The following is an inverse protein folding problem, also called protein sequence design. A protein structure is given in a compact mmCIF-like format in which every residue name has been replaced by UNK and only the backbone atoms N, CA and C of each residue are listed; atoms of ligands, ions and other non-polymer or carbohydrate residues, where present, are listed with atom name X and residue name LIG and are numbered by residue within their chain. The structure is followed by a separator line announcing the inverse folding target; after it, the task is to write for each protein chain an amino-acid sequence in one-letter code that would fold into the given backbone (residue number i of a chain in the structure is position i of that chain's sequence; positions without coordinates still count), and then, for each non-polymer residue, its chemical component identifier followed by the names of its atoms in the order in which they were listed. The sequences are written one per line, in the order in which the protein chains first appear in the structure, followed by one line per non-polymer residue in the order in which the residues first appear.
data_IF_331596475054
#
_entry.id   IF_331596475054
#
_cell.length_a   1.000
_cell.length_b   1.000
_cell.length_c   1.000
_cell.angle_alpha   90.00
_cell.angle_beta   90.00
_cell.angle_gamma   90.00
#
_symmetry.space_group_name_H-M   'P 1'
#
loop_
_entity.id
_entity.type
_entity.pdbx_description
1 polymer ?
#
# COMPACT_ATOMS: atom_id res chain seq x y z
N UNK A 1 2.92 -12.93 -32.03
CA UNK A 1 1.59 -11.88 -32.43
C UNK A 1 1.93 -10.90 -31.52
N UNK A 2 1.83 -9.80 -32.32
CA UNK A 2 2.06 -8.17 -31.29
C UNK A 2 1.05 -7.39 -30.78
N UNK A 3 1.07 -7.39 -30.14
CA UNK A 3 -0.37 -6.85 -29.23
C UNK A 3 -0.28 -5.79 -29.33
N UNK A 4 -0.42 -4.17 -29.80
CA UNK A 4 -0.29 -3.03 -30.24
C UNK A 4 -1.35 -2.21 -28.82
N UNK A 5 -0.45 -1.90 -27.91
CA UNK A 5 -1.23 -1.14 -27.07
C UNK A 5 -1.17 -0.02 -27.36
N UNK A 6 -2.59 0.56 -27.24
CA UNK A 6 -3.04 1.95 -27.53
C UNK A 6 -3.72 2.15 -26.01
N UNK A 7 -3.36 3.45 -25.88
CA UNK A 7 -3.85 4.88 -24.28
C UNK A 7 -4.63 5.42 -25.16
N UNK A 8 -6.07 5.46 -24.34
CA UNK A 8 -6.85 6.45 -24.52
C UNK A 8 -7.06 7.45 -23.74
N UNK A 9 -7.15 8.74 -24.16
CA UNK A 9 -7.41 9.85 -22.91
C UNK A 9 -8.77 10.29 -23.27
N UNK A 10 -9.01 10.82 -21.85
CA UNK A 10 -10.48 11.68 -22.13
C UNK A 10 -11.34 11.98 -23.11
N UNK A 11 -10.26 12.65 -23.78
CA UNK A 11 -10.11 13.64 -25.29
C UNK A 11 -10.41 12.95 -26.39
N UNK A 12 -10.90 11.26 -26.18
CA UNK A 12 -11.00 10.60 -27.25
C UNK A 12 -10.37 9.88 -28.14
N UNK A 13 -8.97 10.92 -28.02
CA UNK A 13 -7.80 11.04 -28.41
C UNK A 13 -6.78 9.39 -28.45
N UNK A 14 -6.67 8.49 -29.00
CA UNK A 14 -5.74 7.64 -28.85
C UNK A 14 -4.38 7.34 -28.86
N UNK A 15 -2.94 7.56 -28.26
CA UNK A 15 -2.05 7.40 -28.53
C UNK A 15 -1.57 5.96 -28.53
N UNK A 16 -0.61 5.51 -29.93
CA UNK A 16 -0.06 4.57 -30.31
C UNK A 16 1.49 4.16 -29.82
N UNK A 17 2.10 4.36 -29.23
CA UNK A 17 3.50 4.48 -28.43
C UNK A 17 4.17 3.52 -29.71
N UNK A 18 4.08 2.73 -29.51
CA UNK A 18 4.90 2.09 -30.44
C UNK A 18 4.94 2.70 -32.21
N UNK A 19 3.86 3.40 -32.71
CA UNK A 19 3.56 3.83 -33.87
C UNK A 19 4.24 5.10 -33.64
N UNK A 20 4.44 6.01 -32.65
CA UNK A 20 4.98 7.38 -32.64
C UNK A 20 3.29 8.28 -32.96
N UNK A 21 2.44 7.90 -33.15
CA UNK A 21 1.03 8.43 -33.73
C UNK A 21 -0.15 8.94 -32.26
N UNK A 22 -0.75 9.72 -32.84
CA UNK A 22 -2.22 9.86 -31.86
C UNK A 22 -3.23 9.60 -33.11
N UNK A 23 -4.37 8.79 -32.71
CA UNK A 23 -5.29 8.52 -33.70
C UNK A 23 -6.75 9.41 -32.92
N UNK A 24 -7.23 10.09 -34.04
CA UNK A 24 -8.90 10.50 -33.87
C UNK A 24 -10.02 9.35 -34.28
N UNK A 25 -11.07 9.98 -33.91
CA UNK A 25 -11.81 9.29 -35.30
C UNK A 25 -11.89 9.70 -36.55
N UNK A 26 -11.44 10.90 -37.04
CA UNK A 26 -11.25 11.54 -38.38
C UNK A 26 -9.70 11.86 -38.69
N UNK A 27 -8.55 11.16 -37.64
CA UNK A 27 -7.54 12.06 -38.53
C UNK A 27 -6.22 10.94 -37.75
N UNK A 28 -4.88 10.64 -37.95
CA UNK A 28 -4.20 10.22 -37.29
C UNK A 28 -2.86 10.89 -37.43
N UNK A 29 -2.12 11.43 -36.35
CA UNK A 29 -1.38 12.83 -36.25
C UNK A 29 -0.33 11.78 -36.04
N UNK A 30 0.96 12.34 -36.52
CA UNK A 30 2.37 11.47 -36.21
C UNK A 30 3.00 12.68 -35.22
N UNK A 31 3.99 12.48 -34.29
CA UNK A 31 4.34 12.45 -33.23
C UNK A 31 6.08 13.04 -33.53
N UNK A 32 6.44 13.89 -33.10
CA UNK A 32 8.21 13.98 -33.19
C UNK A 32 8.65 13.63 -32.35
N UNK A 33 9.80 13.51 -32.67
CA UNK A 33 10.48 12.39 -31.52
C UNK A 33 10.56 12.60 -30.51
N UNK A 34 10.77 14.43 -29.90
CA UNK A 34 10.50 14.44 -28.27
C UNK A 34 9.59 14.66 -28.06
N UNK A 35 8.34 15.02 -28.48
CA UNK A 35 6.78 14.83 -28.33
C UNK A 35 6.54 13.52 -27.77
N UNK A 36 6.96 12.43 -28.70
CA UNK A 36 6.90 11.02 -28.50
C UNK A 36 7.31 10.90 -26.65
N UNK A 37 8.71 11.12 -26.93
CA UNK A 37 9.25 10.68 -25.62
C UNK A 37 8.77 11.58 -24.54
N UNK A 38 8.25 12.37 -24.66
CA UNK A 38 8.15 13.24 -23.35
C UNK A 38 6.55 12.74 -23.18
N UNK A 39 5.31 12.58 -24.04
CA UNK A 39 4.41 12.03 -23.73
C UNK A 39 4.58 10.19 -23.40
N UNK A 40 5.24 9.59 -23.86
CA UNK A 40 5.71 8.32 -23.48
C UNK A 40 5.89 8.43 -21.66
N UNK A 41 6.69 9.13 -21.36
CA UNK A 41 7.12 8.99 -20.31
C UNK A 41 6.52 9.73 -19.59
N UNK A 42 5.58 10.52 -19.46
CA UNK A 42 4.22 11.25 -18.27
C UNK A 42 3.32 10.27 -18.83
N UNK A 43 3.27 9.55 -19.90
CA UNK A 43 2.38 8.28 -19.45
C UNK A 43 2.65 7.17 -18.41
N UNK A 44 3.96 6.46 -18.66
CA UNK A 44 4.96 5.40 -18.31
C UNK A 44 4.79 6.16 -16.39
N UNK A 45 5.06 7.34 -16.32
CA UNK A 45 5.33 7.78 -14.96
C UNK A 45 4.10 8.52 -14.52
N UNK A 46 2.53 8.43 -14.76
CA UNK A 46 1.53 8.70 -14.41
C UNK A 46 1.17 9.10 -13.20
N UNK A 47 1.70 8.05 -12.45
CA UNK A 47 1.65 8.14 -10.96
C UNK A 47 1.94 9.21 -10.42
N UNK A 48 3.21 9.76 -11.05
CA UNK A 48 4.11 10.81 -9.96
C UNK A 48 4.14 12.07 -11.04
N UNK A 49 4.26 13.16 -10.38
CA UNK A 49 4.69 14.54 -11.24
C UNK A 49 6.17 14.36 -11.83
N UNK A 50 5.91 14.40 -13.20
CA UNK A 50 7.22 14.51 -13.80
C UNK A 50 8.10 15.83 -13.63
N UNK A 51 9.42 16.23 -13.11
CA UNK A 51 10.07 17.49 -13.17
C UNK A 51 10.62 17.50 -14.77
N UNK A 52 10.23 19.15 -14.52
CA UNK A 52 11.10 19.67 -16.07
C UNK A 52 12.55 19.17 -16.16
N UNK A 53 13.44 18.78 -15.28
CA UNK A 53 15.01 18.59 -15.46
C UNK A 53 15.11 17.06 -16.21
N UNK A 54 13.92 16.70 -15.79
CA UNK A 54 13.65 14.71 -16.34
C UNK A 54 13.23 15.23 -17.40
N UNK A 55 12.04 15.80 -17.82
CA UNK A 55 11.19 15.58 -19.15
C UNK A 55 12.61 16.24 -19.92
N UNK A 56 13.57 17.54 -19.85
CA UNK A 56 14.32 18.06 -20.98
C UNK A 56 15.52 16.96 -21.24
N UNK A 57 15.50 16.32 -20.12
CA UNK A 57 17.02 15.08 -20.81
C UNK A 57 16.12 14.03 -21.23
N UNK A 58 14.91 13.22 -21.08
CA UNK A 58 14.29 12.20 -21.56
C UNK A 58 13.92 13.02 -23.21
N UNK A 59 13.33 13.69 -23.60
CA UNK A 59 13.18 14.42 -24.74
C UNK A 59 13.50 14.94 -25.29
N UNK A 60 15.16 15.26 -25.00
CA UNK A 60 16.61 15.51 -25.84
C UNK A 60 17.46 14.74 -25.17
N UNK A 61 17.85 13.52 -25.69
CA UNK A 61 18.85 12.66 -25.17
C UNK A 61 20.23 13.38 -25.05
N UNK A 62 20.42 13.99 -26.49
CA UNK A 62 21.48 13.89 -27.02
C UNK A 62 21.68 15.61 -27.61
N UNK A 63 20.92 16.44 -27.07
CA UNK A 63 20.86 17.72 -27.05
C UNK A 63 20.58 18.29 -26.12
N UNK A 64 21.61 19.53 -25.57
CA UNK A 64 20.87 20.34 -24.41
C UNK A 64 19.94 21.43 -24.77
N UNK A 65 19.02 21.74 -24.29
CA UNK A 65 17.91 22.47 -24.89
C UNK A 65 17.30 23.20 -23.54
N UNK A 66 16.59 24.54 -23.81
CA UNK A 66 16.27 25.61 -22.76
C UNK A 66 14.81 25.23 -22.57
N UNK A 67 14.35 25.40 -21.45
CA UNK A 67 13.02 25.22 -20.41
C UNK A 67 11.64 25.49 -21.65
N UNK A 68 12.18 26.75 -22.31
CA UNK A 68 11.40 27.50 -23.45
C UNK A 68 10.88 26.16 -24.84
N UNK A 69 12.13 25.10 -25.09
CA UNK A 69 11.02 24.02 -25.57
C UNK A 69 10.95 23.30 -24.91
N UNK A 70 11.04 23.17 -23.78
CA UNK A 70 9.65 22.19 -23.04
C UNK A 70 8.55 22.59 -23.27
N UNK A 71 8.23 23.71 -22.84
CA UNK A 71 7.13 24.73 -23.09
C UNK A 71 6.27 24.59 -24.44
N UNK A 72 6.95 24.49 -25.56
CA UNK A 72 6.61 24.65 -26.99
C UNK A 72 5.71 23.00 -26.95
N UNK A 73 6.89 21.88 -27.01
CA UNK A 73 6.31 20.89 -26.97
C UNK A 73 5.67 20.26 -26.00
N UNK A 74 5.22 21.24 -24.39
CA UNK A 74 4.32 20.83 -23.68
C UNK A 74 2.79 21.06 -24.62
N UNK A 75 2.85 22.63 -25.32
CA UNK A 75 1.81 23.31 -25.97
C UNK A 75 1.36 22.72 -27.14
N UNK A 76 2.01 22.52 -27.94
CA UNK A 76 1.91 21.28 -29.35
C UNK A 76 1.29 19.96 -28.67
N UNK A 77 1.94 19.40 -27.97
CA UNK A 77 1.37 18.02 -27.24
C UNK A 77 -0.63 18.54 -26.91
N UNK A 78 -0.51 19.30 -25.71
CA UNK A 78 -2.41 19.63 -25.69
C UNK A 78 -2.87 20.16 -26.76
N UNK A 79 -2.56 20.93 -27.89
CA UNK A 79 -2.99 21.16 -28.99
C UNK A 79 -3.24 19.54 -29.95
N UNK A 80 -2.61 18.71 -30.14
CA UNK A 80 -2.54 17.26 -30.40
C UNK A 80 -3.67 16.41 -29.97
N UNK A 81 -3.60 16.43 -28.63
CA UNK A 81 -4.53 15.75 -27.76
C UNK A 81 -6.11 16.38 -27.60
N UNK A 82 -6.28 17.62 -27.93
CA UNK A 82 -7.63 18.16 -28.42
C UNK A 82 -8.18 18.62 -26.65
N UNK A 83 -6.87 18.92 -25.98
CA UNK A 83 -7.70 19.87 -24.86
C UNK A 83 -8.56 21.07 -25.20
N UNK A 84 -9.40 21.15 -24.02
CA UNK A 84 -10.06 21.91 -24.56
C UNK A 84 -9.69 23.13 -23.29
N UNK A 85 -9.67 22.98 -21.97
CA UNK A 85 -9.42 23.49 -21.56
C UNK A 85 -7.54 23.27 -20.83
N UNK A 86 -6.73 23.97 -20.24
CA UNK A 86 -4.95 23.48 -19.75
C UNK A 86 -5.23 22.70 -18.54
N UNK A 87 -4.78 21.37 -18.71
CA UNK A 87 -5.00 20.73 -17.83
C UNK A 87 -6.28 19.13 -17.86
N UNK A 88 -6.52 19.28 -18.85
CA UNK A 88 -7.70 18.47 -19.18
C UNK A 88 -6.84 16.70 -19.47
N UNK A 89 -5.52 16.82 -19.98
CA UNK A 89 -5.03 15.80 -19.84
C UNK A 89 -3.52 15.66 -19.45
N UNK A 90 -2.64 16.60 -19.83
CA UNK A 90 -1.31 17.53 -19.02
C UNK A 90 -1.82 18.35 -18.31
N UNK A 91 -1.63 18.18 -17.43
CA UNK A 91 -1.93 18.85 -15.81
C UNK A 91 -0.01 19.33 -15.72
N UNK A 92 -0.28 21.00 -14.79
CA UNK A 92 1.00 21.61 -14.55
C UNK A 92 0.78 21.67 -13.53
N UNK A 93 1.87 21.12 -12.83
CA UNK A 93 1.99 21.36 -11.25
C UNK A 93 2.82 22.67 -10.86
N UNK A 94 2.61 23.53 -10.52
CA UNK A 94 3.49 24.44 -9.92
C UNK A 94 4.58 24.51 -9.30
N UNK A 95 5.95 24.75 -9.94
CA UNK A 95 7.17 24.49 -9.10
C UNK A 95 7.67 23.32 -9.08
N UNK A 96 7.30 22.43 -9.49
CA UNK A 96 6.98 20.72 -9.67
C UNK A 96 7.50 20.28 -11.46
N UNK A 97 6.51 20.32 -12.23
CA UNK A 97 6.88 20.02 -13.48
C UNK A 97 5.16 19.48 -14.22
N UNK A 98 5.51 18.72 -15.09
CA UNK A 98 4.03 18.01 -15.18
C UNK A 98 3.74 16.86 -15.21
N UNK A 99 2.34 16.42 -15.38
CA UNK A 99 1.84 15.44 -14.84
C UNK A 99 0.45 14.42 -16.16
N UNK A 100 0.15 13.52 -16.55
CA UNK A 100 -1.08 13.15 -16.47
C UNK A 100 -1.82 12.40 -15.97
N UNK A 101 -3.09 12.82 -16.10
CA UNK A 101 -4.20 12.38 -15.75
C UNK A 101 -5.12 11.65 -16.47
N UNK A 102 -5.94 10.72 -15.92
CA UNK A 102 -6.99 9.83 -16.46
C UNK A 102 -6.61 9.99 -18.40
N UNK A 103 -6.12 8.17 -18.38
CA UNK A 103 -6.16 7.62 -19.71
C UNK A 103 -6.65 6.15 -19.11
N UNK A 104 -6.67 5.51 -20.31
CA UNK A 104 -7.17 4.02 -20.14
C UNK A 104 -6.55 3.20 -21.16
N UNK A 105 -6.06 1.70 -21.07
CA UNK A 105 -4.96 0.76 -21.77
C UNK A 105 -5.69 0.25 -22.39
N UNK A 106 -5.86 -0.04 -23.91
CA UNK A 106 -6.57 -0.83 -24.33
C UNK A 106 -5.93 -1.81 -25.51
N UNK A 107 -5.60 -2.66 -26.00
CA UNK A 107 -5.31 -3.87 -27.03
C UNK A 107 -5.85 -4.19 -27.99
N UNK A 108 -5.88 -3.74 -29.15
CA UNK A 108 -6.13 -3.49 -30.68
C UNK A 108 -5.59 -4.69 -31.16
N UNK A 109 -6.28 -5.49 -31.19
CA UNK A 109 -6.58 -6.38 -32.67
C UNK A 109 -6.62 -6.24 -34.06
N UNK A 110 -5.03 -5.58 -34.65
CA UNK A 110 -5.49 -5.55 -36.13
C UNK A 110 -5.55 -6.08 -36.80
N UNK A 111 -6.56 -7.35 -37.02
CA UNK A 111 -6.90 -8.65 -37.73
C UNK A 111 -8.77 -8.37 -38.23
N UNK A 112 -9.00 -7.06 -38.50
CA UNK A 112 -10.35 -7.00 -38.75
C UNK A 112 -10.38 -6.60 -39.85
N UNK A 113 -9.81 -6.37 -40.93
CA UNK A 113 -9.77 -6.00 -42.22
C UNK A 113 -9.19 -6.42 -43.25
N UNK A 114 -8.77 -7.52 -43.44
CA UNK A 114 -8.17 -8.45 -44.52
C UNK A 114 -8.28 -9.90 -44.25
N UNK A 115 -9.38 -10.73 -44.52
CA UNK A 115 -9.72 -11.92 -45.02
C UNK A 115 -11.23 -12.43 -44.94
N UNK A 116 -11.22 -11.37 -46.20
CA UNK A 116 -12.24 -12.01 -47.04
C UNK A 116 -11.50 -12.50 -48.01
N UNK A 117 -11.35 -13.80 -48.75
CA UNK A 117 -10.73 -14.50 -49.43
C UNK A 117 -9.55 -15.57 -49.57
N UNK A 118 -9.11 -15.68 -48.60
CA UNK A 118 -8.98 -17.64 -48.11
C UNK A 118 -9.10 -18.16 -46.93
N UNK A 119 -10.32 -19.01 -47.39
CA UNK A 119 -11.07 -19.95 -47.14
C UNK A 119 -11.06 -21.11 -48.33
N UNK A 120 -9.55 -21.93 -48.27
CA UNK A 120 -9.80 -22.93 -48.85
C UNK A 120 -9.03 -24.05 -48.61
N UNK A 121 -8.78 -25.28 -47.91
CA UNK A 121 -8.10 -26.36 -47.12
C UNK A 121 -7.09 -26.01 -45.64
N UNK A 122 -7.44 -26.44 -45.03
CA UNK A 122 -6.92 -26.74 -43.73
C UNK A 122 -7.86 -28.03 -43.07
N UNK A 123 -7.37 -28.81 -43.32
CA UNK A 123 -7.44 -30.42 -42.64
C UNK A 123 -8.18 -30.87 -41.60
N UNK A 124 -9.46 -31.26 -41.50
CA UNK A 124 -9.55 -31.17 -39.74
C UNK A 124 -9.50 -32.18 -38.76
N UNK A 125 -8.00 -32.29 -38.69
CA UNK A 125 -7.69 -33.77 -37.98
C UNK A 125 -6.54 -33.24 -36.80
N UNK A 126 -6.33 -31.70 -36.50
CA UNK A 126 -5.37 -31.38 -35.50
C UNK A 126 -5.99 -30.67 -34.92
N UNK A 127 -7.30 -30.18 -34.16
CA UNK A 127 -8.31 -29.34 -34.04
C UNK A 127 -8.55 -29.80 -32.13
N UNK A 128 -8.17 -31.56 -31.82
CA UNK A 128 -8.62 -32.11 -30.25
C UNK A 128 -6.86 -32.24 -29.55
N UNK A 129 -5.26 -32.17 -30.01
CA UNK A 129 -5.07 -31.77 -28.98
C UNK A 129 -4.17 -30.87 -28.64
N UNK A 130 -5.13 -29.70 -28.49
CA UNK A 130 -4.49 -27.81 -28.41
C UNK A 130 -5.66 -27.47 -27.24
N UNK A 131 -6.33 -27.76 -27.00
CA UNK A 131 -7.34 -27.30 -26.09
C UNK A 131 -7.40 -27.64 -24.35
N UNK A 132 -6.35 -28.69 -24.08
CA UNK A 132 -6.21 -29.38 -22.88
C UNK A 132 -5.03 -28.49 -22.03
N UNK A 133 -4.25 -28.20 -22.53
CA UNK A 133 -2.62 -27.50 -22.35
C UNK A 133 -3.45 -25.95 -22.26
N UNK A 134 -4.34 -25.20 -22.97
CA UNK A 134 -4.48 -23.19 -22.68
C UNK A 134 -4.89 -23.85 -21.59
N UNK A 135 -6.04 -24.66 -20.97
CA UNK A 135 -6.94 -24.33 -19.42
C UNK A 135 -5.86 -24.51 -18.32
N UNK A 136 -5.05 -25.66 -18.54
CA UNK A 136 -4.28 -25.46 -17.29
C UNK A 136 -3.57 -24.42 -17.06
N UNK A 137 -2.91 -23.15 -18.18
CA UNK A 137 -1.52 -22.43 -17.85
C UNK A 137 -3.06 -20.96 -17.84
N UNK A 138 -4.46 -20.90 -18.50
CA UNK A 138 -4.91 -20.20 -17.78
C UNK A 138 -5.43 -19.94 -16.37
N UNK A 139 -5.57 -21.01 -15.91
CA UNK A 139 -6.01 -21.33 -14.49
C UNK A 139 -5.25 -21.09 -13.79
N UNK A 140 -3.73 -21.19 -14.07
CA UNK A 140 -3.01 -20.63 -12.67
C UNK A 140 -2.38 -19.39 -13.32
N UNK A 141 -2.58 -18.83 -14.22
CA UNK A 141 -2.11 -17.19 -13.90
C UNK A 141 -3.24 -16.14 -13.27
N UNK A 142 -4.88 -16.54 -13.53
CA UNK A 142 -5.86 -15.60 -12.87
C UNK A 142 -5.79 -16.01 -10.87
N UNK A 143 -4.52 -16.46 -10.58
CA UNK A 143 -4.14 -16.81 -9.21
C UNK A 143 -3.09 -15.68 -8.84
N UNK A 144 -2.19 -14.91 -9.56
CA UNK A 144 -1.33 -14.08 -8.83
C UNK A 144 -1.89 -12.71 -9.10
N UNK A 145 -3.14 -12.76 -9.51
CA UNK A 145 -3.89 -11.19 -9.22
C UNK A 145 -4.49 -11.50 -7.95
N UNK A 146 -4.20 -11.23 -6.66
CA UNK A 146 -5.44 -11.47 -5.55
C UNK A 146 -6.16 -10.10 -5.46
N UNK A 147 -7.54 -10.41 -5.84
CA UNK A 147 -8.50 -9.29 -6.06
C UNK A 147 -8.49 -7.94 -4.85
N UNK A 148 -8.57 -7.05 -5.24
CA UNK A 148 -8.84 -6.01 -4.03
C UNK A 148 -9.78 -6.61 -3.03
N UNK A 149 -9.96 -6.19 -1.88
CA UNK A 149 -10.86 -7.01 -0.83
C UNK A 149 -12.21 -5.74 -1.15
N UNK A 150 -13.32 -6.30 -1.49
CA UNK A 150 -14.51 -5.52 -1.63
C UNK A 150 -15.24 -5.42 -0.88
N UNK A 151 -15.06 -7.12 0.58
CA UNK A 151 -15.61 -6.78 1.34
C UNK A 151 -14.70 -7.43 2.76
N UNK A 152 -15.02 -6.87 3.87
CA UNK A 152 -14.74 -7.11 5.40
C UNK A 152 -13.89 -8.83 5.46
N UNK A 153 -12.73 -9.26 5.61
CA UNK A 153 -12.37 -10.74 6.22
C UNK A 153 -12.59 -11.06 7.57
N UNK A 154 -13.38 -12.49 6.95
CA UNK A 154 -13.59 -13.11 8.59
C UNK A 154 -12.55 -13.79 9.15
N UNK A 155 -12.51 -13.54 10.13
CA UNK A 155 -11.57 -14.22 10.76
C UNK A 155 -11.90 -15.55 11.50
N UNK A 156 -10.97 -16.49 11.87
CA UNK A 156 -10.93 -17.41 13.10
C UNK A 156 -10.57 -16.71 14.28
N UNK A 157 -11.07 -16.69 15.38
CA UNK A 157 -10.41 -16.19 16.51
C UNK A 157 -10.31 -16.99 17.72
N UNK A 158 -9.45 -17.22 18.27
CA UNK A 158 -9.45 -18.10 19.75
C UNK A 158 -8.83 -17.42 20.83
N UNK A 159 -9.52 -17.75 21.55
CA UNK A 159 -8.44 -17.17 23.18
C UNK A 159 -8.16 -18.51 23.90
N UNK A 160 -6.64 -18.10 24.46
CA UNK A 160 -5.94 -19.10 25.14
C UNK A 160 -5.36 -18.87 26.40
N UNK A 161 -5.35 -18.92 27.54
CA UNK A 161 -4.44 -18.68 28.90
C UNK A 161 -3.00 -19.32 29.02
N UNK A 162 -1.80 -18.64 28.31
CA UNK A 162 -0.97 -19.62 29.31
C UNK A 162 -0.12 -19.07 29.82
N UNK A 163 0.05 -19.59 31.30
CA UNK A 163 0.36 -18.91 32.25
C UNK A 163 -0.51 -17.91 32.40
N UNK A 164 -0.03 -17.18 32.86
CA UNK A 164 -0.53 -15.29 33.23
C UNK A 164 -0.84 -14.64 32.09
N UNK A 165 -0.53 -14.76 31.21
CA UNK A 165 -1.30 -14.41 29.49
C UNK A 165 -2.25 -14.61 29.25
N UNK A 166 -2.99 -13.73 28.60
CA UNK A 166 -4.11 -13.48 28.02
C UNK A 166 -3.87 -13.61 26.40
N UNK A 167 -3.72 -14.66 25.48
CA UNK A 167 -3.19 -14.71 24.42
C UNK A 167 -4.51 -15.14 23.60
N UNK A 168 -4.77 -14.17 22.06
CA UNK A 168 -5.55 -13.68 21.14
C UNK A 168 -4.78 -14.53 19.90
N UNK A 169 -5.80 -15.61 18.89
CA UNK A 169 -5.18 -15.94 17.89
C UNK A 169 -5.89 -15.34 16.75
N UNK A 170 -5.86 -14.56 15.57
CA UNK A 170 -6.30 -14.16 14.53
C UNK A 170 -5.89 -14.66 13.33
N UNK A 171 -6.93 -15.62 12.86
CA UNK A 171 -6.25 -16.05 11.46
C UNK A 171 -7.22 -16.44 10.67
N UNK A 172 -6.36 -16.85 9.34
CA UNK A 172 -7.61 -16.73 7.75
C UNK A 172 -8.25 -18.39 8.11
N UNK A 173 -7.40 -19.47 8.07
CA UNK A 173 -7.73 -20.80 8.47
C UNK A 173 -7.01 -21.62 9.73
N UNK A 174 -7.18 -22.95 9.84
CA UNK A 174 -7.18 -23.84 10.90
C UNK A 174 -5.29 -24.26 10.82
N UNK A 175 -4.40 -24.03 9.55
CA UNK A 175 -3.46 -24.56 9.44
C UNK A 175 -2.70 -23.41 9.76
N UNK A 176 -3.09 -21.82 9.94
CA UNK A 176 -2.09 -20.83 10.45
C UNK A 176 -2.55 -20.86 11.97
N UNK A 177 -3.72 -20.85 12.24
CA UNK A 177 -4.38 -21.30 13.81
C UNK A 177 -2.87 -22.18 14.34
N UNK A 178 -3.27 -23.31 14.11
CA UNK A 178 -2.62 -24.56 14.64
C UNK A 178 -0.54 -24.33 14.47
N UNK A 179 0.01 -23.52 14.29
CA UNK A 179 1.12 -23.18 13.67
C UNK A 179 1.33 -22.01 14.39
N UNK A 180 0.62 -20.74 14.84
CA UNK A 180 0.32 -19.66 16.14
C UNK A 180 0.69 -20.38 17.32
N UNK A 181 -0.28 -21.33 17.22
CA UNK A 181 -0.55 -21.72 19.05
C UNK A 181 1.09 -22.82 19.40
N UNK A 182 1.38 -23.55 17.77
CA UNK A 182 2.66 -24.34 18.28
C UNK A 182 3.52 -23.29 18.83
N UNK A 183 3.70 -22.36 18.28
CA UNK A 183 4.84 -21.01 18.17
C UNK A 183 4.21 -20.36 19.73
N UNK A 184 3.25 -19.93 19.94
CA UNK A 184 2.70 -19.63 21.12
C UNK A 184 3.50 -20.11 22.28
N UNK A 185 3.30 -20.98 22.46
CA UNK A 185 3.38 -22.43 23.57
C UNK A 185 5.38 -22.63 23.68
N UNK A 186 6.27 -22.57 22.70
CA UNK A 186 7.32 -22.38 22.67
C UNK A 186 7.75 -20.84 22.98
N UNK A 187 7.30 -19.92 23.10
CA UNK A 187 7.10 -18.68 23.57
C UNK A 187 7.26 -18.57 25.18
N UNK A 188 5.98 -18.93 25.31
CA UNK A 188 5.20 -18.61 27.03
C UNK A 188 4.96 -19.99 27.56
N UNK A 189 6.24 -19.88 28.50
CA UNK A 189 6.48 -20.76 29.44
C UNK A 189 4.85 -20.75 30.50
N UNK A 190 4.21 -21.74 30.77
CA UNK A 190 3.13 -21.38 32.46
C UNK A 190 3.65 -21.04 33.94
N UNK A 191 5.12 -21.30 33.98
CA UNK A 191 6.01 -20.95 34.75
C UNK A 191 6.39 -19.34 35.01
N UNK A 192 6.41 -18.38 34.00
CA UNK A 192 6.60 -17.29 34.05
C UNK A 192 5.42 -16.15 33.94
N UNK A 193 5.35 -15.35 34.89
CA UNK A 193 3.88 -14.46 35.22
C UNK A 193 4.36 -12.98 34.69
N UNK A 194 4.27 -13.48 33.07
CA UNK A 194 4.03 -11.69 32.62
C UNK A 194 2.96 -10.90 32.92
N UNK A 195 1.68 -11.10 32.52
CA UNK A 195 0.45 -10.33 32.87
C UNK A 195 0.38 -9.60 31.75
N UNK A 196 0.36 -10.45 30.47
CA UNK A 196 0.18 -9.93 29.08
C UNK A 196 -0.76 -10.10 28.60
N UNK A 197 -1.65 -9.55 27.73
CA UNK A 197 -2.16 -9.34 26.69
C UNK A 197 -1.62 -9.30 25.73
N UNK A 198 -1.60 -10.83 24.61
CA UNK A 198 -0.79 -11.12 24.05
C UNK A 198 -1.67 -11.41 22.36
N UNK A 199 -1.76 -10.67 21.43
CA UNK A 199 -2.38 -10.94 20.07
C UNK A 199 -1.38 -10.82 18.75
N UNK A 200 -1.74 -12.46 18.12
CA UNK A 200 -0.94 -12.90 17.29
C UNK A 200 -1.66 -12.87 16.05
N UNK A 201 -1.41 -12.56 15.03
CA UNK A 201 -1.55 -12.96 13.28
C UNK A 201 -0.64 -13.31 12.53
N UNK A 202 -1.12 -14.04 11.38
CA UNK A 202 -0.56 -14.44 10.38
C UNK A 202 -1.07 -14.65 9.19
N UNK A 203 -0.68 -13.61 8.31
CA UNK A 203 -0.49 -13.43 6.94
C UNK A 203 0.16 -14.66 6.05
N UNK A 204 -0.11 -14.92 4.89
CA UNK A 204 0.34 -15.23 4.08
C UNK A 204 2.23 -15.04 3.85
N UNK A 205 2.29 -14.31 4.18
CA UNK A 205 3.87 -13.73 4.16
C UNK A 205 4.49 -13.36 5.11
N UNK A 206 3.86 -13.19 6.23
CA UNK A 206 4.80 -12.59 7.84
C UNK A 206 3.63 -12.83 8.93
N UNK A 207 4.12 -13.00 10.17
CA UNK A 207 3.92 -12.80 11.05
C UNK A 207 3.72 -11.83 11.71
N UNK A 208 2.99 -11.40 13.05
CA UNK A 208 2.34 -9.87 13.20
C UNK A 208 2.01 -10.33 14.62
N UNK A 209 3.19 -9.96 15.64
CA UNK A 209 2.53 -10.21 17.27
C UNK A 209 2.70 -8.60 18.11
N UNK A 210 1.37 -8.27 18.65
CA UNK A 210 1.58 -7.16 19.26
C UNK A 210 1.00 -7.81 20.96
N UNK A 211 1.53 -7.07 21.85
CA UNK A 211 1.22 -7.17 23.09
C UNK A 211 0.96 -5.83 24.05
N UNK A 212 0.54 -6.07 25.06
CA UNK A 212 0.72 -4.68 26.33
C UNK A 212 0.83 -5.64 27.41
N UNK A 213 1.53 -5.08 28.49
CA UNK A 213 1.56 -5.86 30.24
C UNK A 213 0.17 -5.34 31.13
N UNK A 214 -0.88 -5.76 31.38
CA UNK A 214 -1.87 -5.52 32.31
C UNK A 214 -1.79 -4.91 33.73
N UNK A 215 -2.31 -4.31 33.97
CA UNK A 215 -3.29 -3.85 35.57
C UNK A 215 -3.95 -5.07 35.89
N UNK A 216 -3.66 -5.82 37.52
CA UNK A 216 -4.74 -6.83 37.46
C UNK A 216 -5.97 -6.28 37.84
N UNK A 217 -5.85 -4.87 38.59
CA UNK A 217 -7.77 -4.96 39.08
C UNK A 217 -8.35 -4.14 37.78
N UNK A 218 -8.32 -3.83 36.69
CA UNK A 218 -8.68 -3.05 35.77
C UNK A 218 -8.50 -3.71 34.23
N UNK A 219 -7.40 -4.72 34.07
CA UNK A 219 -7.40 -5.53 33.14
C UNK A 219 -6.69 -4.47 32.00
N UNK A 220 -6.46 -3.57 32.27
CA UNK A 220 -6.25 -2.14 31.24
C UNK A 220 -4.42 -2.34 30.72
N UNK A 221 -3.87 -2.43 29.56
CA UNK A 221 -2.75 -1.90 29.16
C UNK A 221 -1.80 -1.14 29.90
N UNK A 222 -1.12 -1.17 30.51
CA UNK A 222 0.32 -0.24 31.18
C UNK A 222 0.34 0.47 30.03
N UNK A 223 0.93 2.13 30.05
CA UNK A 223 1.30 2.80 29.04
C UNK A 223 2.82 2.32 29.15
N UNK A 224 2.95 2.38 27.81
CA UNK A 224 4.58 2.19 26.99
C UNK A 224 5.13 0.84 27.76
N UNK A 225 3.97 -0.17 27.79
CA UNK A 225 4.19 -1.57 27.84
C UNK A 225 3.62 -2.30 26.42
N UNK A 226 3.15 -1.62 25.30
CA UNK A 226 2.28 -2.09 24.21
C UNK A 226 3.92 -2.53 23.36
N UNK A 227 3.53 -3.36 22.18
CA UNK A 227 4.71 -3.12 21.41
C UNK A 227 4.21 -4.13 20.03
N UNK A 228 4.53 -3.91 19.18
CA UNK A 228 3.69 -4.25 18.08
C UNK A 228 5.10 -4.53 16.98
N UNK A 229 5.07 -5.93 16.57
CA UNK A 229 6.13 -6.77 15.95
C UNK A 229 5.36 -7.17 14.61
N UNK A 230 6.41 -6.75 13.03
CA UNK A 230 5.96 -7.66 12.13
C UNK A 230 7.40 -8.37 12.00
N UNK A 231 7.09 -9.93 11.79
CA UNK A 231 8.23 -10.44 11.63
C UNK A 231 8.18 -11.34 9.57
N UNK A 232 9.40 -11.30 9.35
CA UNK A 232 9.47 -11.75 8.07
C UNK A 232 9.57 -13.58 8.30
N UNK A 233 8.83 -14.63 7.56
CA UNK A 233 8.43 -15.91 7.60
C UNK A 233 9.79 -16.25 8.51
N UNK A 234 11.00 -16.21 7.56
CA UNK A 234 12.33 -16.98 7.92
C UNK A 234 13.07 -16.25 9.57
N UNK A 235 12.51 -15.05 9.77
CA UNK A 235 13.37 -14.06 10.91
C UNK A 235 12.40 -14.76 12.18
N UNK A 236 11.66 -15.36 12.50
CA UNK A 236 11.14 -15.85 13.55
C UNK A 236 12.33 -16.17 14.65
N UNK A 237 12.85 -16.85 14.38
CA UNK A 237 14.09 -17.23 15.41
C UNK A 237 14.87 -16.11 15.93
N UNK A 238 14.89 -15.05 15.05
CA UNK A 238 15.58 -13.86 15.28
C UNK A 238 15.12 -13.02 16.31
N UNK A 239 13.50 -12.99 15.74
CA UNK A 239 12.34 -12.39 17.17
C UNK A 239 12.93 -13.19 17.90
N UNK A 240 12.53 -14.16 18.57
CA UNK A 240 12.52 -15.34 20.28
C UNK A 240 13.72 -14.86 20.14
N UNK A 241 14.71 -15.04 19.76
CA UNK A 241 16.26 -14.90 20.47
C UNK A 241 16.27 -13.16 21.36
N UNK A 242 15.98 -12.23 20.28
CA UNK A 242 16.30 -11.12 20.48
C UNK A 242 15.55 -10.28 21.34
N UNK A 243 14.05 -10.38 20.65
CA UNK A 243 13.07 -9.94 21.91
C UNK A 243 12.58 -10.79 22.92
N UNK A 244 12.26 -11.91 22.78
CA UNK A 244 11.69 -12.88 23.36
C UNK A 244 12.72 -13.19 24.94
N UNK A 245 13.69 -14.09 24.61
CA UNK A 245 14.87 -14.14 25.37
C UNK A 245 15.10 -12.91 26.19
N UNK A 246 15.94 -12.28 25.40
CA UNK A 246 16.75 -10.91 25.55
C UNK A 246 16.19 -9.68 25.95
N UNK A 247 15.20 -9.71 26.05
CA UNK A 247 14.11 -8.91 27.01
C UNK A 247 13.87 -7.55 26.46
N UNK A 248 15.04 -7.58 25.16
CA UNK A 248 14.93 -6.15 24.19
C UNK A 248 13.46 -5.56 24.12
N UNK A 249 13.11 -4.66 24.24
CA UNK A 249 11.65 -3.89 24.27
C UNK A 249 12.22 -2.48 23.09
N UNK A 250 11.49 -2.02 22.18
CA UNK A 250 11.93 -1.29 21.59
C UNK A 250 10.41 -0.15 21.54
N UNK A 251 10.70 0.51 22.39
CA UNK A 251 9.57 2.07 22.26
C UNK A 251 10.71 2.81 21.43
N UNK A 252 10.94 3.55 20.46
CA UNK A 252 11.74 4.16 19.78
C UNK A 252 11.09 5.98 20.23
N UNK A 253 12.11 6.78 20.92
CA UNK A 253 11.46 8.37 21.75
C UNK A 253 12.34 8.98 20.01
N UNK A 254 11.26 9.70 19.78
CA UNK A 254 11.60 10.72 18.43
C UNK A 254 11.78 11.78 19.02
N UNK A 255 12.90 12.52 18.51
CA UNK A 255 13.21 13.82 18.54
C UNK A 255 12.89 14.33 17.16
N UNK A 256 11.63 14.58 17.12
CA UNK A 256 11.09 15.23 15.67
C UNK A 256 11.58 16.42 15.80
N UNK A 257 12.70 17.55 15.23
CA UNK A 257 13.19 18.26 15.63
C UNK A 257 12.58 19.04 14.19
N UNK A 258 11.18 19.63 14.19
CA UNK A 258 10.74 20.18 12.98
C UNK A 258 9.75 20.81 14.05
N UNK A 259 10.32 22.08 14.58
CA UNK A 259 9.16 23.18 14.52
C UNK A 259 8.26 23.47 13.93
N UNK A 260 8.25 23.12 13.10
CA UNK A 260 6.73 23.52 11.66
C UNK A 260 5.99 22.63 11.70
N UNK A 261 6.09 21.40 12.54
CA UNK A 261 5.21 20.10 12.14
C UNK A 261 4.04 20.09 12.94
N UNK A 262 2.44 20.28 12.72
CA UNK A 262 1.92 20.05 13.40
C UNK A 262 1.40 18.57 15.05
N UNK A 263 0.88 18.71 16.00
CA UNK A 263 1.09 17.45 16.36
C UNK A 263 0.40 16.54 15.74
N UNK A 264 0.98 15.54 15.64
CA UNK A 264 0.17 14.58 15.54
C UNK A 264 -0.90 14.16 16.24
N UNK A 265 -2.48 13.79 15.89
CA UNK A 265 -3.77 13.21 16.83
C UNK A 265 -3.76 11.77 17.42
N UNK A 266 -2.53 11.42 16.78
CA UNK A 266 -2.61 9.56 16.86
C UNK A 266 -0.88 9.39 16.36
N UNK A 267 -0.17 8.41 16.87
CA UNK A 267 0.73 7.97 16.26
C UNK A 267 0.72 6.36 16.80
N UNK A 268 1.61 5.86 15.86
CA UNK A 268 1.91 4.09 16.02
C UNK A 268 3.29 3.91 15.75
N UNK A 269 3.98 3.08 16.61
CA UNK A 269 5.27 2.61 16.77
C UNK A 269 5.48 1.32 16.24
N UNK A 270 5.85 0.65 15.13
CA UNK A 270 6.19 -0.39 14.45
C UNK A 270 7.55 -1.09 14.64
N UNK A 271 7.72 -1.69 14.71
CA UNK A 271 9.18 -2.89 14.58
C UNK A 271 8.76 -4.11 13.59
N UNK A 272 9.85 -3.89 12.71
CA UNK A 272 10.01 -4.70 11.33
C UNK A 272 11.02 -5.76 12.01
N UNK A 273 11.34 -7.01 11.23
CA UNK A 273 12.22 -7.74 11.74
C UNK A 273 12.17 -8.93 10.45
N UNK A 274 13.31 -8.71 10.23
CA UNK A 274 13.92 -9.75 8.69
C UNK A 274 15.44 -10.02 8.75
N UNK A 275 16.19 -10.38 7.53
CA UNK A 275 17.03 -10.42 7.15
C UNK A 275 17.95 -9.51 7.75
N UNK A 276 17.78 -8.22 7.51
CA UNK A 276 18.48 -6.91 7.61
C UNK A 276 17.90 -6.23 9.27
N UNK A 277 18.16 -7.39 9.98
CA UNK A 277 17.68 -7.09 11.21
C UNK A 277 16.43 -6.63 11.60
N UNK A 278 16.72 -5.32 12.72
CA UNK A 278 15.18 -4.57 13.70
C UNK A 278 15.15 -3.14 12.80
N UNK A 279 14.34 -3.07 12.37
CA UNK A 279 14.05 -1.38 11.92
C UNK A 279 13.02 -1.20 12.38
N UNK A 280 12.88 -0.25 13.25
CA UNK A 280 10.92 0.73 13.71
C UNK A 280 11.09 1.56 11.96
N UNK A 281 9.82 1.96 12.33
CA UNK A 281 8.80 2.80 11.58
C UNK A 281 7.66 3.36 12.73
N UNK A 282 7.51 4.96 12.28
CA UNK A 282 6.93 5.82 13.11
C UNK A 282 5.65 6.44 12.65
N UNK A 283 4.05 6.15 12.59
CA UNK A 283 3.48 6.95 11.67
C UNK A 283 2.44 7.60 12.35
N UNK A 284 2.32 9.32 11.86
CA UNK A 284 2.15 9.92 12.30
C UNK A 284 0.63 10.48 11.57
N UNK A 285 -0.49 10.31 12.44
CA UNK A 285 -1.68 10.39 12.05
C UNK A 285 -2.61 11.80 12.53
N UNK A 286 -2.78 12.58 10.90
CA UNK A 286 -3.88 13.46 11.04
C UNK A 286 -5.41 13.35 10.83
N UNK A 287 -6.31 13.21 12.03
CA UNK A 287 -7.62 13.07 11.92
C UNK A 287 -8.71 14.02 11.48
N UNK A 288 -9.82 14.53 11.16
CA UNK A 288 -10.21 15.19 10.62
C UNK A 288 -11.86 14.64 10.63
N UNK A 289 -12.73 14.97 11.52
CA UNK A 289 -14.52 14.51 11.56
C UNK A 289 -15.08 15.46 9.90
N UNK A 290 -15.84 14.27 9.51
CA UNK A 290 -16.48 14.88 8.66
C UNK A 290 -17.67 15.31 8.89
N UNK A 291 -18.93 15.97 8.06
CA UNK A 291 -19.95 16.49 8.05
C UNK A 291 -20.50 15.01 7.85
N UNK A 292 -20.45 13.64 7.90
CA UNK A 292 -21.07 12.95 8.09
C UNK A 292 -20.99 11.81 8.87
N UNK A 293 -21.33 11.09 9.90
CA UNK A 293 -21.69 10.31 11.36
C UNK A 293 -20.71 8.92 10.69
N UNK A 294 -19.43 8.81 11.96
CA UNK A 294 -18.92 7.52 11.71
C UNK A 294 -17.41 7.83 10.12
N UNK A 295 -17.53 9.48 9.76
CA UNK A 295 -16.57 9.13 8.31
C UNK A 295 -15.44 10.37 8.84
N UNK A 296 -14.07 9.94 9.21
CA UNK A 296 -13.72 10.76 8.75
C UNK A 296 -12.33 10.99 7.64
N UNK A 297 -12.02 12.29 7.59
CA UNK A 297 -10.83 12.28 6.70
C UNK A 297 -9.47 12.04 7.37
N UNK A 298 -8.32 11.36 6.79
CA UNK A 298 -7.14 11.21 7.83
C UNK A 298 -6.23 11.25 6.87
N UNK A 299 -4.92 12.10 6.91
CA UNK A 299 -3.85 12.14 6.33
C UNK A 299 -2.26 11.19 7.13
N UNK A 300 -1.46 10.36 6.44
CA UNK A 300 -0.35 9.76 7.63
C UNK A 300 1.01 9.78 6.43
N UNK A 301 1.53 10.28 7.83
CA UNK A 301 3.28 10.34 7.12
C UNK A 301 3.77 9.16 7.95
N UNK A 302 4.52 8.21 7.55
CA UNK A 302 5.36 7.01 7.98
C UNK A 302 6.77 7.57 7.49
N UNK A 303 7.61 7.44 8.92
CA UNK A 303 8.84 7.60 9.44
C UNK A 303 9.70 6.13 9.40
N UNK A 304 10.87 6.55 8.80
CA UNK A 304 11.94 5.40 9.01
C UNK A 304 13.06 5.70 9.69
N UNK A 305 13.61 4.76 10.35
CA UNK A 305 14.95 5.29 11.14
C UNK A 305 16.15 4.84 10.33
N UNK A 306 16.80 5.87 9.95
CA UNK A 306 18.08 5.57 9.22
C UNK A 306 18.86 4.78 10.29
N UNK A 307 19.56 3.65 9.81
CA UNK A 307 20.32 2.82 10.76
C UNK A 307 21.74 3.34 11.21
N UNK A 308 22.42 4.39 10.72
CA UNK A 308 24.00 4.98 10.81
C UNK A 308 23.73 6.35 11.89
N UNK A 309 22.32 7.34 11.84
CA UNK A 309 22.57 7.97 12.24
C UNK A 309 21.35 8.22 13.52
N UNK A 310 20.19 6.75 13.38
CA UNK A 310 19.27 6.92 14.08
C UNK A 310 18.21 8.09 14.21
N UNK A 311 18.55 8.86 12.92
CA UNK A 311 17.77 10.13 12.55
C UNK A 311 16.21 9.52 11.90
N UNK A 312 14.57 9.92 12.57
CA UNK A 312 13.56 9.86 11.61
C UNK A 312 13.31 10.37 10.03
N UNK A 313 13.49 9.91 9.51
CA UNK A 313 13.59 10.12 8.02
C UNK A 313 12.06 9.93 7.51
N UNK A 314 11.39 10.83 6.42
CA UNK A 314 10.10 10.86 6.25
C UNK A 314 10.11 9.93 4.90
N UNK A 315 9.22 8.76 5.01
CA UNK A 315 8.98 7.52 3.91
C UNK A 315 8.30 7.84 3.02
N UNK A 316 6.74 8.27 3.27
CA UNK A 316 5.92 8.31 2.77
C UNK A 316 5.16 9.27 3.44
N UNK A 317 4.07 9.52 2.54
CA UNK A 317 2.54 10.20 2.82
C UNK A 317 1.28 9.41 2.10
N UNK A 318 0.37 9.97 3.09
CA UNK A 318 -0.71 9.32 2.39
C UNK A 318 -1.70 10.10 2.79
N UNK A 319 -2.96 9.99 2.27
CA UNK A 319 -4.23 11.20 2.31
C UNK A 319 -5.22 9.63 2.56
N UNK A 320 -6.39 9.64 3.26
CA UNK A 320 -7.90 8.55 2.90
C UNK A 320 -8.57 9.01 3.53
N UNK A 321 -9.86 8.47 3.16
CA UNK A 321 -11.10 8.68 3.82
C UNK A 321 -11.82 7.40 4.65
N UNK A 322 -11.50 7.33 5.89
CA UNK A 322 -12.03 6.34 6.79
C UNK A 322 -13.65 6.14 7.70
N UNK A 323 -14.40 5.22 6.91
CA UNK A 323 -15.88 4.41 7.52
C UNK A 323 -15.69 3.99 8.65
N UNK A 324 -16.16 4.41 9.75
CA UNK A 324 -16.13 3.01 10.58
C UNK A 324 -17.48 2.61 11.13
N UNK A 325 -17.48 1.51 10.69
CA UNK A 325 -18.51 0.12 10.47
C UNK A 325 -18.53 -0.64 12.33
N UNK A 326 -18.99 -0.27 12.69
CA UNK A 326 -19.96 -1.14 14.15
C UNK A 326 -20.65 -2.39 13.92
N UNK A 327 -21.85 -2.12 13.47
CA UNK A 327 -22.55 -2.98 13.56
C UNK A 327 -22.09 -4.08 12.19
N UNK A 328 -22.35 -5.90 12.34
CA UNK A 328 -21.84 -6.69 11.54
C UNK A 328 -20.38 -6.82 11.79
N UNK A 329 -19.47 -6.63 12.41
CA UNK A 329 -18.23 -6.50 12.88
C UNK A 329 -18.24 -7.74 13.68
N UNK A 330 -16.89 -8.48 13.10
CA UNK A 330 -16.33 -9.57 14.24
C UNK A 330 -15.44 -8.76 15.46
N UNK A 331 -14.73 -7.68 15.20
CA UNK A 331 -14.55 -7.05 16.35
C UNK A 331 -14.99 -5.59 17.04
N UNK A 332 -14.38 -4.79 17.71
CA UNK A 332 -15.04 -3.77 18.29
C UNK A 332 -15.95 -2.85 17.16
N UNK A 333 -15.03 -2.68 15.90
CA UNK A 333 -15.57 -2.03 14.90
C UNK A 333 -14.75 -2.31 13.66
N UNK A 334 -15.40 -2.56 12.67
CA UNK A 334 -14.51 -2.36 11.09
C UNK A 334 -14.34 -1.27 10.32
N UNK A 335 -13.22 -1.25 9.71
CA UNK A 335 -12.33 0.69 9.24
C UNK A 335 -12.83 0.28 7.40
N UNK A 336 -13.83 0.73 6.92
CA UNK A 336 -13.18 1.03 5.79
C UNK A 336 -12.67 2.07 4.96
N UNK A 337 -11.17 2.02 4.12
CA UNK A 337 -10.40 2.58 4.50
C UNK A 337 -10.27 3.04 3.00
N UNK A 338 -10.71 4.24 2.30
CA UNK A 338 -10.77 4.71 0.62
C UNK A 338 -9.60 5.35 0.57
N UNK A 339 -8.81 5.00 -0.35
CA UNK A 339 -7.60 5.99 -1.27
C UNK A 339 -7.99 7.07 -1.28
N UNK A 340 -6.66 8.20 -1.50
CA UNK A 340 -6.81 9.24 -1.95
C UNK A 340 -5.90 9.50 -2.65
N UNK A 341 -4.55 9.68 -1.78
CA UNK A 341 -3.27 10.26 -2.62
C UNK A 341 -2.54 9.65 -1.61
N UNK A 342 -1.68 9.21 -2.45
CA UNK A 342 0.15 8.71 -1.82
C UNK A 342 1.32 8.91 -2.77
N UNK A 343 2.10 9.08 -1.69
CA UNK A 343 3.35 9.48 -2.27
C UNK A 343 4.30 9.38 -1.40
N UNK A 344 5.56 8.71 -2.37
CA UNK A 344 6.92 8.08 -1.68
C UNK A 344 7.77 9.54 -1.63
N UNK A 345 8.07 9.88 -0.72
CA UNK A 345 9.28 11.16 -0.20
C UNK A 345 10.20 10.65 -0.08
N UNK A 346 10.73 9.44 -0.10
CA UNK A 346 12.19 8.91 0.24
C UNK A 346 12.52 8.48 -1.37
N UNK A 347 13.94 9.66 -1.72
CA UNK A 347 14.43 8.60 -2.70
C UNK A 347 15.84 7.60 -2.10
N UNK A 348 15.58 6.61 -2.90
CA UNK A 348 16.32 5.51 -3.09
C UNK A 348 17.52 5.85 -3.08
N UNK A 349 18.70 5.15 -2.00
CA UNK A 349 19.65 5.08 -1.80
C UNK A 349 19.69 3.86 -2.27
N UNK A 350 20.61 4.22 -3.68
CA UNK A 350 20.90 2.67 -4.77
C UNK A 350 21.36 1.23 -4.15
N UNK A 351 21.75 1.01 -2.44
CA UNK A 351 21.50 -0.18 -2.22
C UNK A 351 20.78 -1.03 -1.14
N UNK A 352 18.72 -0.50 -1.39
CA UNK A 352 17.73 -1.01 -0.67
C UNK A 352 17.34 -2.11 -1.69
N UNK A 353 17.74 -1.80 -2.62
CA UNK A 353 16.90 -2.51 -4.18
C UNK A 353 17.14 -4.25 -4.75
N UNK A 354 17.57 -4.91 -3.85
CA UNK A 354 17.73 -6.60 -3.43
C UNK A 354 17.27 -7.44 -3.20
N UNK A 355 16.53 -7.68 -1.90
CA UNK A 355 15.88 -8.00 -1.53
C UNK A 355 14.67 -7.24 -0.75
N UNK A 356 12.62 -7.87 -1.31
CA UNK A 356 12.12 -7.17 -0.61
C UNK A 356 12.01 -7.51 1.11
N UNK A 357 12.45 -6.55 1.22
CA UNK A 357 12.84 -6.42 3.04
C UNK A 357 10.85 -6.25 3.57
N UNK A 358 10.84 -7.40 4.02
CA UNK A 358 9.12 -6.98 5.18
C UNK A 358 9.08 -5.74 5.40
N UNK A 359 10.50 -4.45 5.72
CA UNK A 359 10.05 -3.45 6.16
C UNK A 359 9.24 -2.81 5.10
N UNK A 360 9.38 -2.77 4.12
CA UNK A 360 8.84 -1.46 2.90
C UNK A 360 7.53 -2.49 2.08
N UNK A 361 6.94 -3.66 2.62
CA UNK A 361 5.63 -4.20 2.17
C UNK A 361 4.68 -3.80 2.13
N UNK A 362 4.38 -2.76 3.38
CA UNK A 362 3.54 -2.19 4.10
C UNK A 362 3.41 -0.82 2.81
N UNK A 363 4.30 -0.29 2.19
CA UNK A 363 4.40 1.25 1.45
C UNK A 363 4.51 0.70 0.26
N UNK A 364 4.64 -0.34 -0.23
CA UNK A 364 4.47 -0.96 -1.54
C UNK A 364 3.27 -1.49 -1.61
N UNK A 365 2.60 -2.50 -0.73
CA UNK A 365 1.12 -2.76 -1.29
C UNK A 365 0.44 -1.59 -0.76
N UNK A 366 0.69 0.01 -0.16
CA UNK A 366 -0.08 0.76 -0.26
C UNK A 366 -0.59 1.26 -1.77
N UNK A 367 1.05 1.50 -2.57
CA UNK A 367 1.17 1.96 -3.84
C UNK A 367 0.36 1.46 -4.48
N UNK A 368 0.51 0.01 -4.26
CA UNK A 368 -0.62 -1.28 -5.03
C UNK A 368 -2.72 -0.30 -4.83
N UNK A 369 -3.13 -0.80 -3.77
CA UNK A 369 -3.95 -0.15 -2.96
C UNK A 369 -4.59 1.31 -3.89
N UNK A 370 -3.53 2.18 -3.70
CA UNK A 370 -3.74 3.46 -4.52
C UNK A 370 -3.65 3.88 -5.99
N UNK A 371 -3.19 2.84 -6.50
CA UNK A 371 -2.82 2.53 -8.11
C UNK A 371 -4.27 2.32 -8.26
N UNK A 372 -4.77 1.23 -7.95
CA UNK A 372 -5.90 0.43 -8.42
C UNK A 372 -7.38 1.57 -7.81
N UNK A 373 -7.09 2.34 -7.03
CA UNK A 373 -8.47 3.24 -6.17
C UNK A 373 -8.93 2.41 -5.60
N UNK A 374 -8.92 1.38 -4.77
CA UNK A 374 -9.71 -0.18 -4.05
C UNK A 374 -9.73 0.36 -2.53
N UNK A 375 -11.00 -0.08 -2.19
CA UNK A 375 -11.08 0.19 -0.50
C UNK A 375 -10.25 -1.17 0.16
N UNK A 376 -9.66 -1.19 1.28
CA UNK A 376 -9.46 -1.69 2.21
C UNK A 376 -10.17 -1.56 3.39
N UNK A 377 -9.59 -2.70 4.23
CA UNK A 377 -10.27 -2.80 5.38
C UNK A 377 -9.33 -3.13 6.79
N UNK A 378 -9.79 -2.43 7.55
CA UNK A 378 -8.81 -2.61 8.75
C UNK A 378 -9.74 -2.66 10.46
N UNK A 379 -9.17 -3.45 11.58
CA UNK A 379 -10.34 -3.77 12.33
C UNK A 379 -9.65 -3.58 13.50
N UNK A 380 -10.37 -2.71 14.37
CA UNK A 380 -10.25 -2.32 15.57
C UNK A 380 -10.31 -3.73 16.86
N UNK A 381 -9.57 -4.42 16.89
CA UNK A 381 -9.07 -5.52 17.87
C UNK A 381 -9.54 -5.52 19.12
N UNK A 382 -8.80 -4.61 19.91
CA UNK A 382 -9.27 -4.10 21.15
C UNK A 382 -9.20 -2.49 21.42
N UNK A 383 -9.54 -2.10 22.52
CA UNK A 383 -9.63 -0.51 22.52
C UNK A 383 -9.53 -0.45 24.27
N UNK A 384 -8.77 0.62 24.34
CA UNK A 384 -9.31 1.60 25.82
C UNK A 384 -8.80 3.02 25.42
N UNK A 385 -9.02 3.72 26.75
CA UNK A 385 -9.13 5.05 26.89
C UNK A 385 -7.45 5.43 26.21
N UNK A 386 -7.11 6.12 25.07
CA UNK A 386 -5.97 6.24 24.06
C UNK A 386 -5.65 5.49 23.28
N UNK A 387 -5.71 4.03 23.53
CA UNK A 387 -4.80 3.42 22.99
C UNK A 387 -5.93 1.97 22.23
N UNK A 388 -5.67 1.84 21.05
CA UNK A 388 -6.29 1.39 20.28
C UNK A 388 -5.12 -0.17 19.44
N UNK A 389 -6.24 -1.12 19.47
CA UNK A 389 -5.40 -2.07 19.11
C UNK A 389 -5.89 -2.35 17.20
N UNK A 390 -5.19 -2.08 16.07
CA UNK A 390 -5.44 -2.03 15.15
C UNK A 390 -4.70 -3.40 14.18
N UNK A 391 -5.50 -4.07 13.91
CA UNK A 391 -5.39 -5.17 12.52
C UNK A 391 -5.67 -5.11 11.20
N UNK A 392 -4.53 -4.79 10.04
CA UNK A 392 -4.50 -4.27 8.68
C UNK A 392 -4.20 -5.83 8.52
N UNK A 393 -4.42 -6.68 7.48
CA UNK A 393 -4.07 -7.49 6.62
C UNK A 393 -2.94 -7.44 6.00
N UNK A 394 -2.75 -6.36 5.21
CA UNK A 394 -1.23 -6.01 4.94
C UNK A 394 -0.13 -5.51 6.18
N UNK A 395 -0.23 -4.63 6.53
CA UNK A 395 0.46 -4.21 8.16
C UNK A 395 0.88 -5.04 9.17
N UNK A 396 -0.15 -6.05 9.30
CA UNK A 396 -0.32 -6.16 10.90
C UNK A 396 -1.21 -5.93 11.72
N UNK A 397 -0.30 -6.60 13.11
CA UNK A 397 -1.21 -5.73 14.53
C UNK A 397 -0.32 -4.72 14.74
N UNK A 398 -0.72 -2.97 15.15
CA UNK A 398 -0.02 -2.53 15.74
C UNK A 398 -1.14 -1.23 16.25
N UNK A 399 -0.57 -0.82 17.49
CA UNK A 399 -1.48 0.13 18.52
C UNK A 399 -1.11 1.35 18.33
N UNK A 400 -2.10 1.88 18.12
CA UNK A 400 -2.42 3.29 17.42
C UNK A 400 -2.89 4.28 18.92
N UNK A 401 -1.95 5.13 19.21
CA UNK A 401 -1.63 5.93 20.39
C UNK A 401 -2.50 7.02 20.25
N UNK A 402 -3.63 7.46 20.61
CA UNK A 402 -4.15 8.66 20.62
C UNK A 402 -4.08 9.74 21.65
N UNK A 403 -4.45 11.39 21.03
CA UNK A 403 -3.73 12.23 21.82
C UNK A 403 -5.81 12.28 22.08
N UNK A 404 -5.68 13.23 23.21
CA UNK A 404 -6.88 13.67 23.81
C UNK A 404 -8.35 14.47 22.72
N UNK A 405 -7.39 14.75 22.15
CA UNK A 405 -8.19 15.66 20.46
C UNK A 405 -8.27 14.75 19.74
N UNK A 406 -7.75 13.12 19.48
CA UNK A 406 -8.06 12.53 18.70
C UNK A 406 -9.50 12.01 18.36
N UNK A 407 -10.25 12.57 17.14
CA UNK A 407 -12.21 11.86 16.95
C UNK A 407 -11.92 10.21 17.08
N UNK A 408 -11.06 9.55 16.94
CA UNK A 408 -11.24 8.33 16.97
C UNK A 408 -11.24 7.94 18.40
N UNK A 409 -10.90 8.62 19.56
CA UNK A 409 -10.85 7.95 20.75
C UNK A 409 -12.98 8.01 21.19
N UNK A 410 -13.55 7.78 20.19
CA UNK A 410 -14.76 8.37 20.72
C UNK A 410 -15.30 6.92 20.47
N UNK A 411 -14.87 5.94 21.18
CA UNK A 411 -15.84 4.68 21.33
C UNK A 411 -16.24 4.70 22.53
N UNK A 412 -17.67 4.18 22.56
CA UNK A 412 -18.11 4.25 23.47
C UNK A 412 -17.27 3.47 25.32
N UNK A 413 -17.88 3.96 26.50
CA UNK A 413 -17.40 3.15 27.51
C UNK A 413 -17.14 1.85 27.55
N UNK A 414 -18.30 1.18 27.52
CA UNK A 414 -18.66 -0.29 27.42
C UNK A 414 -17.79 -0.92 26.39
N UNK A 415 -16.98 -0.40 25.49
CA UNK A 415 -15.81 -1.27 24.74
C UNK A 415 -14.47 -1.05 25.46
N UNK A 416 -14.36 -0.31 26.71
CA UNK A 416 -13.14 0.18 27.55
C UNK A 416 -13.21 -0.72 28.69
N UNK A 417 -14.03 -2.12 28.87
CA UNK A 417 -14.10 -2.41 30.16
C UNK A 417 -13.29 -4.02 29.71
#
# INVERSE_FOLDING_TARGET
MANTEQIRFKTKVCFIASQGVLKTSESTLKLNLSEQYILSHLIENHSTPVTKDDLLKVGWPDRIVTEASLFQVIRALRVKLNEKNKGDVIETLPRVGYQIRDFTREDIDLNEKKTNNIISKINKKTIISLGVIATALFSSCTWYMTPSQTKPTRFLIEHENIGSNNITFITKNLEQQADLRSKAKAIFSPQINSNQKVYFYKSDDFYSIAWCQITLDTNQCKPMTDFSYKIAPDAWKQFTHRIINNKKLFHENINTESELMREPLSIIYRSYIGDNGIISKISNLYISPTDKNNVFDYSKINFIADKKTGRYQALSLSAESLTMIKKDSQFIATLKIMPKVFHWTYQNNANLTSNKAVIFSDDDNETEVYKNNTPHYDYIVAAQKRLQLILSENSGLYWLHSTKNSPLTLLPVEHYK
#
